data_IF_926005766323
#
_entry.id   IF_926005766323
#
_cell.length_a   1.000
_cell.length_b   1.000
_cell.length_c   1.000
_cell.angle_alpha   90.00
_cell.angle_beta   90.00
_cell.angle_gamma   90.00
#
_symmetry.space_group_name_H-M   'P 1'
#
loop_
_entity.id
_entity.type
_entity.pdbx_description
1 polymer ?
#
# COMPACT_ATOMS: atom_id res chain seq x y z
N UNK A 1 7.53 -20.50 12.90
CA UNK A 1 7.00 -20.90 12.24
C UNK A 1 8.51 -20.63 11.14
N UNK A 2 8.59 -22.35 11.50
CA UNK A 2 9.73 -22.24 10.21
C UNK A 2 8.93 -22.19 8.87
N UNK A 3 9.64 -21.62 7.93
CA UNK A 3 9.88 -21.80 6.49
C UNK A 3 10.23 -23.03 6.11
N UNK A 4 9.48 -23.45 5.28
CA UNK A 4 9.87 -25.18 4.54
C UNK A 4 9.47 -24.68 2.97
N UNK A 5 10.31 -25.16 2.28
CA UNK A 5 10.05 -25.53 0.66
C UNK A 5 9.74 -24.45 0.02
N UNK A 6 10.37 -23.50 -0.43
CA UNK A 6 10.87 -23.85 -1.72
C UNK A 6 11.83 -22.45 -2.49
N UNK A 7 12.46 -21.31 -1.43
CA UNK A 7 13.19 -20.80 -1.49
C UNK A 7 14.57 -21.23 -1.16
N UNK A 8 15.63 -21.17 -2.78
CA UNK A 8 16.76 -21.51 -2.72
C UNK A 8 17.87 -21.44 -1.81
N UNK A 9 19.02 -21.85 -1.44
CA UNK A 9 19.57 -21.69 -0.63
C UNK A 9 20.61 -21.06 -0.65
N UNK A 10 20.06 -19.49 -0.61
CA UNK A 10 20.71 -18.32 -0.52
C UNK A 10 21.07 -17.87 0.79
N UNK A 11 21.89 -17.48 1.43
CA UNK A 11 22.22 -16.64 2.40
C UNK A 11 21.43 -16.19 2.85
N UNK A 12 20.47 -16.04 4.18
CA UNK A 12 19.45 -14.75 4.35
C UNK A 12 20.50 -12.92 4.69
N UNK A 13 21.73 -13.32 4.84
CA UNK A 13 22.88 -11.72 4.48
C UNK A 13 22.66 -11.64 2.68
N UNK A 14 22.59 -12.90 1.45
CA UNK A 14 22.42 -11.96 0.25
C UNK A 14 21.39 -10.69 -0.23
N UNK A 15 20.20 -11.39 0.58
CA UNK A 15 19.27 -10.79 0.37
C UNK A 15 19.24 -9.22 1.22
N UNK A 16 20.27 -8.77 2.00
CA UNK A 16 20.26 -7.61 2.64
C UNK A 16 21.78 -7.11 1.42
N UNK A 17 22.11 -7.57 0.84
CA UNK A 17 23.27 -6.61 -0.04
C UNK A 17 23.05 -5.83 -0.86
N UNK A 18 21.89 -5.59 -1.26
CA UNK A 18 21.67 -4.25 -1.83
C UNK A 18 22.42 -4.33 -3.40
N UNK A 19 21.76 -3.11 -3.89
CA UNK A 19 22.15 -2.87 -5.48
C UNK A 19 22.67 -1.45 -5.53
N UNK A 20 23.28 -1.70 -6.75
CA UNK A 20 23.60 0.24 -7.52
C UNK A 20 23.37 0.00 -8.79
N UNK A 21 23.27 0.75 -9.89
CA UNK A 21 23.54 1.44 -11.22
C UNK A 21 22.26 0.91 -11.47
N UNK A 22 21.96 0.48 -12.64
CA UNK A 22 21.17 -0.61 -13.17
C UNK A 22 20.09 -1.30 -12.74
N UNK A 23 20.69 -2.15 -11.43
CA UNK A 23 20.79 -3.76 -10.71
C UNK A 23 20.73 -4.73 -11.20
N UNK A 24 21.73 -5.19 -12.11
CA UNK A 24 21.80 -6.60 -12.73
C UNK A 24 22.42 -7.61 -10.99
N UNK A 25 22.70 -7.10 -10.47
CA UNK A 25 23.18 -8.22 -9.37
C UNK A 25 22.89 -8.00 -7.87
N UNK A 26 21.37 -8.04 -7.10
CA UNK A 26 20.86 -7.04 -5.93
C UNK A 26 21.06 -8.75 -5.45
N UNK A 27 21.40 -9.94 -6.00
CA UNK A 27 21.41 -11.24 -4.92
C UNK A 27 19.99 -11.38 -4.60
N UNK A 28 18.76 -11.07 -5.68
CA UNK A 28 17.45 -11.60 -5.14
C UNK A 28 17.13 -10.50 -4.45
N UNK A 29 17.38 -10.45 -3.69
CA UNK A 29 16.75 -8.72 -2.58
C UNK A 29 15.10 -8.56 -2.61
N UNK A 30 15.32 -8.19 -3.89
CA UNK A 30 13.67 -7.36 -4.05
C UNK A 30 13.10 -8.20 -4.31
N UNK A 31 13.33 -9.61 -5.31
CA UNK A 31 12.47 -10.38 -5.62
C UNK A 31 11.84 -11.28 -4.38
N UNK A 32 12.46 -11.59 -3.31
CA UNK A 32 12.64 -11.84 -2.50
C UNK A 32 11.21 -10.67 -1.50
N UNK A 33 11.62 -9.86 -1.26
CA UNK A 33 10.75 -8.92 -1.13
C UNK A 33 9.44 -8.76 -1.09
N UNK A 34 9.57 -8.91 -2.64
CA UNK A 34 8.13 -8.65 -3.49
C UNK A 34 7.02 -9.85 -3.16
N UNK A 35 7.87 -11.41 -3.41
CA UNK A 35 7.11 -12.58 -2.99
C UNK A 35 6.97 -12.75 -1.78
N UNK A 36 7.48 -12.18 -0.41
CA UNK A 36 7.33 -12.44 1.16
C UNK A 36 5.88 -11.32 0.65
N UNK A 37 6.07 -10.35 0.75
CA UNK A 37 4.78 -9.47 0.59
C UNK A 37 3.77 -9.89 0.10
N UNK A 38 3.79 -10.18 -1.18
CA UNK A 38 2.99 -11.31 -2.01
C UNK A 38 1.71 -12.10 -1.55
N UNK A 39 2.96 -12.93 -0.72
CA UNK A 39 2.57 -14.23 0.54
C UNK A 39 1.71 -13.24 1.59
N UNK A 40 2.20 -12.53 2.33
CA UNK A 40 1.44 -12.06 3.79
C UNK A 40 0.39 -11.45 3.06
N UNK A 41 0.26 -10.36 1.97
CA UNK A 41 -1.22 -10.20 1.59
C UNK A 41 -2.21 -10.91 0.89
N UNK A 42 -1.84 -11.93 0.57
CA UNK A 42 -2.30 -12.94 -0.23
C UNK A 42 -2.60 -12.38 -1.99
N UNK A 43 -1.89 -11.68 -2.53
CA UNK A 43 -2.09 -11.17 -3.83
C UNK A 43 -1.01 -12.60 -4.50
N UNK A 44 -1.43 -12.32 -5.87
CA UNK A 44 -0.55 -13.08 -7.01
C UNK A 44 0.89 -12.09 -7.09
N UNK A 45 0.86 -10.91 -7.20
CA UNK A 45 2.19 -10.64 -7.28
C UNK A 45 2.11 -9.24 -6.64
N UNK A 46 3.17 -8.82 -6.12
CA UNK A 46 3.39 -7.66 -5.81
C UNK A 46 4.97 -6.74 -6.22
N UNK A 47 4.78 -5.11 -6.13
CA UNK A 47 6.26 -4.50 -6.24
C UNK A 47 6.36 -3.70 -4.94
N UNK A 48 7.39 -4.05 -3.95
CA UNK A 48 8.05 -3.28 -2.94
C UNK A 48 8.98 -2.60 -3.18
N UNK A 49 8.99 -0.99 -3.36
CA UNK A 49 10.19 -0.39 -3.66
C UNK A 49 10.29 0.47 -2.79
N UNK A 50 11.59 1.22 -2.61
CA UNK A 50 11.63 2.74 -1.98
C UNK A 50 11.64 4.04 -2.57
N UNK A 51 11.33 3.16 -4.46
CA UNK A 51 11.22 4.58 -5.21
C UNK A 51 10.03 4.73 -5.80
N UNK A 52 8.71 3.99 -4.45
CA UNK A 52 7.73 4.88 -4.08
C UNK A 52 7.67 6.33 -3.37
N UNK A 53 7.70 7.51 -3.71
CA UNK A 53 7.92 8.41 -3.18
C UNK A 53 6.83 8.78 -1.67
N UNK A 54 5.53 8.27 -2.05
CA UNK A 54 4.82 7.97 -0.84
C UNK A 54 3.58 6.79 -0.58
N UNK A 55 2.83 6.82 -0.02
CA UNK A 55 1.24 5.64 -0.07
C UNK A 55 0.43 6.34 -1.28
N UNK A 56 0.71 7.60 -1.64
CA UNK A 56 -0.24 8.96 -2.86
C UNK A 56 0.25 8.46 -3.95
N UNK A 57 1.55 7.95 -4.41
CA UNK A 57 2.13 7.59 -5.23
C UNK A 57 2.22 6.02 -5.98
N UNK A 58 2.01 5.55 -4.62
CA UNK A 58 1.66 3.98 -5.16
C UNK A 58 0.63 3.68 -5.42
N UNK A 59 -0.68 4.64 -5.02
CA UNK A 59 -1.97 4.75 -5.48
C UNK A 59 -1.95 5.11 -6.40
N UNK A 60 -1.44 6.47 -7.16
CA UNK A 60 -1.30 7.02 -8.38
C UNK A 60 -1.06 5.88 -9.72
N UNK A 61 0.06 5.46 -9.01
CA UNK A 61 0.45 3.91 -9.93
C UNK A 61 -0.22 2.86 -10.40
N UNK A 62 -1.10 2.84 -9.06
CA UNK A 62 -2.50 1.75 -9.26
C UNK A 62 -3.33 1.79 -10.22
N UNK A 63 -3.48 3.31 -9.78
CA UNK A 63 -4.86 3.73 -10.33
C UNK A 63 -4.63 3.94 -12.27
N UNK A 64 -3.37 4.49 -12.32
CA UNK A 64 -2.94 4.60 -13.92
C UNK A 64 -2.71 3.04 -14.68
N UNK A 65 -2.52 1.97 -13.46
CA UNK A 65 -2.21 0.86 -14.23
C UNK A 65 -3.50 0.09 -14.84
N UNK A 66 -4.70 0.46 -13.71
CA UNK A 66 -5.93 0.43 -13.98
C UNK A 66 -6.92 1.15 -15.07
N UNK A 67 -6.77 2.26 -15.22
CA UNK A 67 -7.56 3.13 -15.69
C UNK A 67 -6.79 3.42 -17.46
N UNK A 68 -7.66 3.26 -18.73
CA UNK A 68 -7.40 4.49 -19.57
C UNK A 68 -8.37 5.38 -20.30
N UNK A 69 -7.82 5.93 -20.96
CA UNK A 69 -8.68 6.98 -21.72
C UNK A 69 -9.86 6.30 -22.18
N UNK A 70 -10.75 7.07 -21.88
CA UNK A 70 -12.54 6.70 -21.59
C UNK A 70 -13.15 6.26 -20.42
N UNK A 71 -12.49 5.51 -19.64
CA UNK A 71 -12.47 5.00 -18.58
C UNK A 71 -13.32 5.82 -17.37
N UNK A 72 -13.99 5.16 -16.57
CA UNK A 72 -14.80 5.81 -15.74
C UNK A 72 -14.21 4.94 -14.27
N UNK A 73 -13.77 6.15 -13.06
CA UNK A 73 -13.20 6.15 -11.52
C UNK A 73 -14.44 5.99 -10.93
N UNK A 74 -15.20 5.08 -10.31
CA UNK A 74 -15.77 4.72 -9.45
C UNK A 74 -15.45 4.94 -7.69
N UNK A 75 -15.92 6.12 -6.83
CA UNK A 75 -15.34 6.18 -5.32
C UNK A 75 -16.51 5.52 -4.49
N UNK A 76 -16.33 4.29 -3.94
CA UNK A 76 -17.43 3.37 -3.02
C UNK A 76 -17.51 4.23 -1.56
N UNK A 77 -16.48 4.59 -0.88
CA UNK A 77 -15.91 4.34 0.10
C UNK A 77 -16.54 5.90 0.56
N UNK A 78 -16.96 6.85 -0.52
CA UNK A 78 -17.25 8.77 -0.17
C UNK A 78 -16.09 9.30 -0.70
N UNK A 79 -15.90 10.29 -0.67
CA UNK A 79 -14.74 11.42 -1.26
C UNK A 79 -13.26 10.86 -1.32
N UNK A 80 -12.49 10.84 -1.62
CA UNK A 80 -11.05 10.99 -1.84
C UNK A 80 -10.53 11.73 -0.56
N UNK A 81 -9.32 11.51 -0.40
CA UNK A 81 -8.53 11.97 0.58
C UNK A 81 -7.68 13.18 -0.37
N UNK A 82 -7.47 14.56 0.16
CA UNK A 82 -6.90 15.71 -0.51
C UNK A 82 -5.94 15.65 -1.70
N UNK A 83 -4.71 14.39 -1.34
CA UNK A 83 -4.00 14.65 -2.44
C UNK A 83 -4.03 13.48 -3.37
N UNK A 84 -5.46 12.67 -3.24
CA UNK A 84 -6.11 11.91 -4.62
C UNK A 84 -7.02 12.87 -5.07
N UNK A 85 -7.28 13.98 -4.65
CA UNK A 85 -8.39 14.70 -5.40
C UNK A 85 -7.71 15.29 -6.99
N UNK A 86 -6.19 15.67 -5.99
CA UNK A 86 -5.41 16.10 -7.24
C UNK A 86 -5.19 14.80 -8.48
N UNK A 87 -4.67 14.06 -8.14
CA UNK A 87 -4.09 12.84 -8.73
C UNK A 87 -5.53 12.29 -9.97
N UNK A 88 -6.76 12.62 -9.39
CA UNK A 88 -8.14 12.16 -9.68
C UNK A 88 -8.06 13.39 -10.59
N UNK A 89 -7.50 14.69 -10.76
CA UNK A 89 -8.26 15.90 -11.26
C UNK A 89 -9.33 16.83 -10.93
N UNK A 90 -9.98 16.50 -9.40
CA UNK A 90 -11.35 17.25 -8.99
C UNK A 90 -10.80 18.30 -8.19
N UNK A 91 -9.60 18.41 -7.90
CA UNK A 91 -8.94 19.51 -7.75
C UNK A 91 -7.62 19.63 -8.39
N UNK A 92 -6.57 21.22 -8.33
CA UNK A 92 -5.52 21.41 -8.55
C UNK A 92 -5.66 21.93 -9.95
N UNK A 93 -4.38 22.10 -11.43
CA UNK A 93 -4.34 22.69 -12.27
C UNK A 93 -4.81 21.88 -13.30
N UNK A 94 -5.04 22.05 -14.71
CA UNK A 94 -5.49 21.22 -15.87
C UNK A 94 -3.65 21.45 -16.38
N UNK A 95 -3.63 20.04 -17.18
CA UNK A 95 -2.35 19.90 -17.73
C UNK A 95 -1.34 18.90 -17.08
N UNK A 96 -1.55 18.89 -15.78
CA UNK A 96 -0.34 18.21 -14.92
C UNK A 96 -0.46 16.51 -15.02
N UNK A 97 -1.36 16.21 -15.18
CA UNK A 97 -0.79 14.82 -16.26
C UNK A 97 -2.18 14.43 -14.75
N UNK A 98 -2.63 14.53 -14.68
CA UNK A 98 -4.19 13.97 -13.50
C UNK A 98 -5.09 13.27 -14.61
N UNK A 99 -5.54 11.63 -14.13
CA UNK A 99 -6.55 10.92 -14.76
C UNK A 99 -7.24 11.69 -15.46
N UNK A 100 -8.00 12.85 -15.11
CA UNK A 100 -8.88 13.51 -15.94
C UNK A 100 -8.45 14.41 -17.29
N UNK A 101 -6.82 14.67 -17.16
CA UNK A 101 -6.30 15.14 -17.89
C UNK A 101 -6.34 14.26 -19.27
N UNK A 102 -6.03 12.62 -18.76
CA UNK A 102 -6.08 11.65 -19.65
C UNK A 102 -7.35 11.02 -19.81
N UNK A 103 -8.41 11.49 -19.96
CA UNK A 103 -10.04 11.57 -20.27
C UNK A 103 -10.81 10.33 -19.23
N UNK A 104 -9.84 10.47 -18.05
CA UNK A 104 -11.11 9.93 -17.38
C UNK A 104 -11.90 10.21 -16.60
N UNK A 105 -13.35 9.92 -16.46
CA UNK A 105 -14.21 10.56 -15.72
C UNK A 105 -14.36 9.81 -14.46
N UNK A 106 -14.27 10.77 -13.26
CA UNK A 106 -14.81 10.11 -11.82
C UNK A 106 -16.49 10.57 -11.59
N UNK A 107 -16.87 9.65 -10.42
CA UNK A 107 -18.21 9.56 -9.85
C UNK A 107 -18.20 9.21 -8.58
N UNK A 108 -18.99 9.55 -7.67
CA UNK A 108 -19.14 8.75 -6.05
C UNK A 108 -20.72 7.99 -6.55
N UNK A 109 -20.55 6.26 -5.94
CA UNK A 109 -21.48 5.65 -5.64
C UNK A 109 -22.07 5.13 -4.46
N UNK A 110 -22.95 4.63 -4.00
CA UNK A 110 -23.17 4.37 -2.42
C UNK A 110 -22.51 2.41 -2.54
N UNK A 111 -22.29 1.97 -3.95
CA UNK A 111 -22.59 0.70 -3.93
C UNK A 111 -21.61 0.22 -5.22
N UNK A 112 -20.91 -1.26 -4.81
CA UNK A 112 -19.77 -1.84 -5.82
C UNK A 112 -20.61 -1.90 -6.77
N UNK A 113 -20.30 -2.23 -8.30
CA UNK A 113 -20.69 -3.03 -8.99
C UNK A 113 -19.61 -4.84 -9.28
N UNK A 114 -19.90 -5.33 -9.56
CA UNK A 114 -19.72 -6.69 -9.75
C UNK A 114 -18.74 -6.92 -11.02
N UNK A 115 -18.96 -5.90 -11.68
CA UNK A 115 -18.11 -6.31 -13.44
C UNK A 115 -17.46 -4.78 -13.42
N UNK A 116 -16.78 -4.58 -12.09
CA UNK A 116 -15.67 -3.35 -12.35
C UNK A 116 -14.31 -3.77 -11.36
N UNK A 117 -13.52 -3.83 -11.74
CA UNK A 117 -11.79 -3.84 -11.29
C UNK A 117 -11.86 -3.14 -9.76
N UNK A 118 -11.76 -3.88 -9.16
CA UNK A 118 -11.83 -3.29 -7.79
C UNK A 118 -10.52 -3.14 -6.91
N UNK A 119 -10.15 -1.51 -6.66
CA UNK A 119 -8.76 -1.36 -5.88
C UNK A 119 -9.26 -0.67 -4.71
N UNK A 120 -8.21 -1.27 -4.13
CA UNK A 120 -8.12 -0.55 -2.14
C UNK A 120 -6.80 -0.26 -1.97
N UNK A 121 -7.29 1.10 -1.45
CA UNK A 121 -6.45 1.80 -0.99
C UNK A 121 -6.19 1.45 0.78
N UNK A 122 -5.24 0.76 0.81
CA UNK A 122 -4.95 -0.28 1.68
C UNK A 122 -4.06 0.17 3.02
N UNK A 123 -3.62 1.89 3.18
CA UNK A 123 -3.33 2.70 3.93
C UNK A 123 -4.05 2.45 5.44
N UNK A 124 -3.09 1.93 6.62
CA UNK A 124 -3.98 1.94 7.83
C UNK A 124 -4.16 0.86 8.09
N UNK A 125 -4.88 -0.13 6.97
CA UNK A 125 -5.55 -1.21 7.83
C UNK A 125 -4.39 -2.35 7.37
N UNK A 126 -3.31 -2.25 7.12
CA UNK A 126 -2.21 -3.40 7.03
C UNK A 126 -2.08 -3.64 8.22
N UNK A 127 -2.47 -5.47 8.35
CA UNK A 127 -1.84 -6.13 9.43
C UNK A 127 -2.73 -6.20 10.40
N UNK A 128 -4.33 -5.40 10.53
CA UNK A 128 -4.90 -4.80 11.77
C UNK A 128 -6.24 -6.18 11.88
N UNK A 129 -6.67 -6.63 10.43
CA UNK A 129 -6.88 -8.03 10.31
C UNK A 129 -6.51 -9.11 10.01
N UNK A 130 -6.59 -10.50 10.10
CA UNK A 130 -6.13 -11.07 9.84
C UNK A 130 -6.26 -11.61 8.64
N UNK A 131 -6.99 -10.50 7.60
CA UNK A 131 -7.25 -10.85 6.25
C UNK A 131 -7.30 -10.01 5.56
N UNK A 132 -5.95 -9.61 4.47
CA UNK A 132 -6.54 -8.25 3.65
C UNK A 132 -6.82 -8.17 2.25
N UNK A 133 -7.33 -7.29 1.83
CA UNK A 133 -8.03 -6.62 0.65
C UNK A 133 -8.01 -7.75 -0.70
N UNK A 134 -6.64 -8.27 -0.91
CA UNK A 134 -6.28 -9.29 -1.81
C UNK A 134 -7.03 -10.40 -1.78
N UNK A 135 -6.76 -10.67 -0.31
CA UNK A 135 -7.31 -12.28 -0.07
C UNK A 135 -9.34 -12.44 -0.31
N UNK A 136 -9.73 -11.22 -0.87
CA UNK A 136 -11.26 -11.01 -0.48
C UNK A 136 -12.25 -10.41 -1.75
N UNK A 137 -10.47 -10.65 -2.63
CA UNK A 137 -11.59 -10.00 -4.17
C UNK A 137 -11.12 -8.83 -4.52
N UNK A 138 -10.28 -8.13 -4.01
CA UNK A 138 -9.90 -7.00 -4.72
C UNK A 138 -8.60 -7.30 -5.55
N UNK A 139 -8.85 -6.72 -6.69
CA UNK A 139 -7.36 -6.64 -7.77
C UNK A 139 -6.46 -6.33 -7.49
N UNK A 140 -6.29 -5.32 -7.10
CA UNK A 140 -5.18 -4.48 -6.11
C UNK A 140 -5.21 -3.69 -4.97
N UNK A 141 -4.56 -3.65 -4.15
CA UNK A 141 -4.15 -2.68 -3.17
C UNK A 141 -3.19 -2.24 -3.47
N UNK A 142 -3.15 -0.83 -2.72
CA UNK A 142 -1.41 0.19 -2.95
C UNK A 142 -1.46 0.47 -1.29
N UNK A 143 -0.67 1.04 -0.77
CA UNK A 143 -0.25 1.74 0.45
C UNK A 143 1.19 2.40 0.25
N UNK A 144 1.62 2.31 1.73
CA UNK A 144 2.89 3.29 2.08
C UNK A 144 3.88 2.13 3.08
N UNK A 145 5.41 2.46 2.55
CA UNK A 145 5.81 1.91 4.02
C UNK A 145 6.51 2.42 5.13
N UNK A 146 6.17 3.53 4.70
CA UNK A 146 6.06 4.62 6.59
C UNK A 146 4.96 4.90 7.15
N UNK A 147 4.52 3.73 7.03
CA UNK A 147 3.13 3.76 7.71
C UNK A 147 2.93 2.10 8.17
N UNK A 148 2.15 1.30 8.17
CA UNK A 148 2.16 -0.74 9.33
C UNK A 148 2.94 -0.91 8.28
N UNK A 149 3.08 -1.22 7.32
CA UNK A 149 4.09 -2.11 6.72
C UNK A 149 5.83 -1.95 6.49
N UNK A 150 6.03 -0.77 7.11
CA UNK A 150 7.36 -0.48 7.59
C UNK A 150 7.52 -0.31 9.22
N UNK A 151 6.80 -0.95 9.95
CA UNK A 151 7.40 -1.01 11.11
C UNK A 151 8.07 -0.01 11.92
N UNK A 152 7.84 1.55 11.43
CA UNK A 152 8.41 2.41 12.67
C UNK A 152 9.73 2.80 12.07
N UNK A 153 10.21 1.84 10.70
CA UNK A 153 11.99 1.75 10.54
C UNK A 153 12.49 1.52 9.16
N UNK A 154 11.05 1.22 8.07
CA UNK A 154 10.74 1.45 6.93
C UNK A 154 11.51 3.36 6.83
N UNK A 155 12.58 3.60 5.81
CA UNK A 155 12.85 5.17 5.42
C UNK A 155 11.75 5.50 4.66
N UNK A 156 12.06 4.90 3.86
CA UNK A 156 10.83 5.47 2.62
C UNK A 156 9.63 4.44 1.82
N UNK A 157 9.35 4.46 0.69
CA UNK A 157 8.66 4.08 -0.07
C UNK A 157 7.49 3.15 -0.29
N UNK A 158 6.45 2.57 -0.91
CA UNK A 158 5.27 2.19 -0.86
C UNK A 158 5.23 0.92 -1.54
N UNK A 159 3.91 0.24 -1.79
CA UNK A 159 3.87 -0.91 -2.58
C UNK A 159 2.32 -1.20 -3.34
N UNK A 160 2.47 -2.14 -4.24
CA UNK A 160 1.44 -2.23 -4.95
C UNK A 160 0.77 -3.88 -4.76
N UNK A 161 0.18 -4.48 -4.90
CA UNK A 161 -0.12 -5.86 -4.46
C UNK A 161 -1.91 -6.47 -4.93
N UNK A 162 -1.63 -7.42 -5.92
CA UNK A 162 -2.53 -7.90 -6.39
C UNK A 162 -2.75 -8.80 -7.73
N UNK A 163 -3.26 -8.63 -8.35
CA UNK A 163 -3.16 -9.10 -9.50
C UNK A 163 -2.59 -9.36 -10.68
N UNK A 164 -1.22 -9.90 -11.03
CA UNK A 164 0.20 -9.81 -11.69
C UNK A 164 0.33 -9.31 -12.56
N UNK A 165 -0.68 -9.15 -13.88
CA UNK A 165 -0.27 -8.33 -14.96
C UNK A 165 -0.83 -6.92 -14.55
N UNK A 166 -1.23 -6.75 -13.49
CA UNK A 166 -1.74 -4.93 -12.82
C UNK A 166 -0.21 -4.67 -12.04
N UNK A 167 0.04 -5.93 -11.40
CA UNK A 167 1.41 -5.56 -10.80
C UNK A 167 2.38 -5.21 -11.85
N UNK A 168 2.07 -5.97 -12.73
CA UNK A 168 3.19 -5.28 -13.80
C UNK A 168 2.82 -3.95 -14.52
N UNK A 169 1.39 -3.76 -14.93
CA UNK A 169 1.25 -2.86 -15.38
C UNK A 169 1.37 -0.91 -14.34
N UNK A 170 1.69 -1.64 -12.93
CA UNK A 170 1.95 -0.60 -12.65
C UNK A 170 3.66 -0.06 -12.01
N UNK A 171 4.18 -1.26 -12.05
CA UNK A 171 5.58 -1.06 -11.77
C UNK A 171 6.08 -0.34 -13.41
N UNK A 172 5.55 -0.58 -14.29
CA UNK A 172 5.85 0.21 -15.59
C UNK A 172 5.22 1.64 -15.70
N UNK A 173 4.31 1.94 -14.64
CA UNK A 173 4.12 3.36 -14.40
C UNK A 173 5.26 4.01 -13.63
N UNK A 174 5.64 3.09 -12.46
CA UNK A 174 6.80 3.66 -11.46
C UNK A 174 8.16 3.98 -12.39
N UNK A 175 8.44 2.86 -13.20
CA UNK A 175 9.12 2.67 -14.34
C UNK A 175 8.82 3.74 -15.57
N UNK A 176 9.47 2.88 -16.70
CA UNK A 176 8.86 2.91 -18.04
C UNK A 176 8.67 1.38 -18.22
N UNK A 177 7.17 1.78 -19.65
CA UNK A 177 7.28 0.56 -19.81
C UNK A 177 8.37 0.11 -21.11
N UNK A 178 8.42 -1.53 -20.76
CA UNK A 178 9.50 -2.23 -21.34
C UNK A 178 10.68 -2.28 -20.31
N UNK A 179 10.62 -1.70 -19.38
CA UNK A 179 11.70 -1.98 -18.12
C UNK A 179 11.31 -3.16 -16.48
N UNK A 180 9.97 -2.61 -16.53
CA UNK A 180 9.61 -3.36 -15.67
C UNK A 180 9.77 -3.75 -14.80
N UNK A 181 10.05 -5.05 -13.74
CA UNK A 181 10.42 -4.88 -12.24
C UNK A 181 11.80 -5.14 -11.96
N UNK A 182 12.53 -5.35 -13.25
CA UNK A 182 13.54 -5.84 -12.97
C UNK A 182 14.87 -4.69 -12.89
N UNK A 183 14.52 -3.54 -12.87
CA UNK A 183 15.14 -2.14 -12.93
C UNK A 183 15.05 -1.37 -11.87
N UNK A 184 15.90 -1.07 -10.81
CA UNK A 184 15.63 0.11 -9.62
C UNK A 184 16.39 -0.39 -8.18
N UNK A 185 17.62 0.36 -8.49
CA UNK A 185 18.75 -0.21 -7.63
C UNK A 185 18.01 0.13 -5.94
N UNK A 186 18.76 -0.61 -5.06
CA UNK A 186 17.86 -0.36 -3.45
C UNK A 186 19.50 -0.40 -3.03
N UNK A 187 19.69 0.52 -1.95
CA UNK A 187 21.30 0.10 -0.99
C UNK A 187 20.96 -0.56 0.01
N UNK A 188 21.62 -1.75 0.35
CA UNK A 188 21.68 -2.55 1.28
C UNK A 188 20.83 -2.06 2.54
N UNK A 189 21.41 -1.39 3.16
CA UNK A 189 21.29 -0.82 4.44
C UNK A 189 19.39 -0.38 4.31
N UNK A 190 18.77 0.38 3.10
CA UNK A 190 17.67 0.07 2.63
C UNK A 190 16.68 -1.24 3.05
N UNK A 191 17.68 -2.19 1.95
CA UNK A 191 16.83 -3.01 1.88
C UNK A 191 16.88 -4.05 3.29
N UNK A 192 17.70 -4.37 4.11
CA UNK A 192 17.43 -4.82 5.71
C UNK A 192 16.34 -3.86 6.01
N UNK A 193 16.02 -2.47 6.26
CA UNK A 193 15.39 -2.04 6.91
C UNK A 193 14.00 -2.39 6.29
N UNK A 194 13.88 -2.46 5.05
CA UNK A 194 12.22 -2.84 4.55
C UNK A 194 11.79 -4.14 5.24
N UNK A 195 12.78 -5.22 5.27
CA UNK A 195 12.84 -6.45 5.66
C UNK A 195 12.51 -6.56 7.03
N UNK A 196 13.69 -6.04 8.08
CA UNK A 196 12.93 -5.69 9.13
C UNK A 196 11.59 -4.69 9.27
N UNK A 197 11.32 -4.12 8.72
CA UNK A 197 9.88 -3.01 9.36
C UNK A 197 8.90 -4.05 9.03
N UNK A 198 8.80 -4.68 7.46
CA UNK A 198 7.69 -6.18 7.62
C UNK A 198 7.16 -7.04 8.63
N UNK A 199 8.84 -7.39 9.02
CA UNK A 199 9.13 -8.50 9.93
C UNK A 199 8.23 -7.56 11.24
N UNK A 200 8.93 -6.73 12.01
CA UNK A 200 8.47 -5.85 12.87
C UNK A 200 6.73 -5.37 12.63
N UNK A 201 6.23 -5.17 11.64
CA UNK A 201 4.82 -4.26 10.95
C UNK A 201 3.88 -5.17 12.00
N UNK A 202 3.61 -6.24 12.00
CA UNK A 202 2.39 -6.75 12.84
C UNK A 202 2.34 -6.60 14.16
N UNK A 203 3.55 -6.52 14.94
CA UNK A 203 3.55 -6.12 16.46
C UNK A 203 3.38 -4.58 16.31
N UNK A 204 4.14 -3.64 15.90
CA UNK A 204 3.84 -2.54 16.18
C UNK A 204 2.40 -1.88 15.67
N UNK A 205 1.54 -2.50 14.98
CA UNK A 205 0.63 -2.52 14.34
C UNK A 205 -0.52 -2.71 15.66
N UNK A 206 -0.11 -4.28 16.15
CA UNK A 206 -1.02 -3.99 17.21
C UNK A 206 -0.69 -3.41 18.64
N UNK A 207 0.04 -2.81 18.83
CA UNK A 207 0.65 -1.49 19.66
C UNK A 207 -0.32 -0.30 19.71
N UNK A 208 0.12 0.20 17.65
CA UNK A 208 -0.99 1.27 17.87
C UNK A 208 -2.30 1.06 17.58
N UNK A 209 -2.79 -0.33 17.73
CA UNK A 209 -4.25 -0.42 18.20
C UNK A 209 -4.70 -0.30 19.07
N UNK A 210 -3.96 -1.06 20.18
CA UNK A 210 -4.23 -0.98 21.97
C UNK A 210 -4.18 0.55 22.08
N UNK A 211 -2.83 1.31 21.31
CA UNK A 211 -2.85 2.76 21.77
C UNK A 211 -4.86 3.43 21.45
N UNK A 212 -4.65 3.17 20.04
CA UNK A 212 -6.39 4.07 19.71
C UNK A 212 -7.14 3.59 20.87
N UNK A 213 -7.36 2.43 21.05
CA UNK A 213 -8.49 1.82 21.97
C UNK A 213 -8.24 2.11 23.56
N UNK A 214 -7.41 2.69 23.70
CA UNK A 214 -6.91 3.27 25.22
C UNK A 214 -7.48 4.85 25.30
N UNK A 215 -7.05 5.50 23.54
CA UNK A 215 -7.05 6.86 23.53
C UNK A 215 -8.70 6.87 23.45
N UNK A 216 -9.61 5.95 23.00
CA UNK A 216 -11.34 5.88 22.88
C UNK A 216 -12.06 5.99 23.80
N UNK A 217 -11.24 4.79 25.24
CA UNK A 217 -11.92 4.97 26.18
C UNK A 217 -11.53 5.79 26.97
N UNK A 218 -10.56 6.56 27.36
CA UNK A 218 -10.32 8.12 28.02
C UNK A 218 -11.28 8.73 27.59
N UNK A 219 -10.75 9.18 26.23
CA UNK A 219 -11.84 10.76 25.81
C UNK A 219 -12.88 10.77 26.01
N UNK A 220 -13.61 8.90 25.66
CA UNK A 220 -15.11 8.60 25.82
C UNK A 220 -15.84 9.33 27.22
N UNK A 221 -14.81 8.46 28.25
CA UNK A 221 -15.05 8.15 29.59
C UNK A 221 -15.01 10.38 30.15
N UNK A 222 -13.85 10.87 29.58
CA UNK A 222 -14.18 12.40 29.93
C UNK A 222 -15.20 13.08 29.20
N UNK A 223 -15.93 12.73 28.26
CA UNK A 223 -17.28 13.57 27.93
C UNK A 223 -16.80 13.62 26.22
N UNK A 224 -15.87 13.27 25.72
CA UNK A 224 -15.69 13.79 24.32
C UNK A 224 -15.84 12.85 23.13
N UNK A 225 -16.47 13.45 22.37
CA UNK A 225 -17.07 12.44 20.97
C UNK A 225 -15.79 11.30 20.44
N UNK A 226 -15.80 10.09 20.56
CA UNK A 226 -14.91 9.78 19.73
C UNK A 226 -15.14 8.81 18.22
N UNK A 227 -14.17 8.82 17.49
CA UNK A 227 -14.51 7.70 16.35
C UNK A 227 -13.22 6.62 16.11
N UNK A 228 -13.36 5.33 15.65
CA UNK A 228 -14.34 4.78 16.66
C UNK A 228 -14.70 4.90 17.45
N UNK A 229 -15.48 4.05 18.47
CA UNK A 229 -16.02 4.45 19.31
C UNK A 229 -15.21 3.03 20.12
N UNK A 230 -15.03 3.01 21.69
CA UNK A 230 -14.25 1.84 22.65
C UNK A 230 -14.69 0.94 21.99
N UNK A 231 -14.13 -0.34 21.79
CA UNK A 231 -14.28 -1.22 21.82
C UNK A 231 -14.84 -1.95 20.67
N UNK A 232 -15.26 -1.08 19.81
CA UNK A 232 -15.90 -1.65 18.53
C UNK A 232 -14.42 -2.08 17.90
N UNK A 233 -14.76 -3.28 16.90
CA UNK A 233 -14.09 -3.92 15.97
C UNK A 233 -12.78 -2.87 14.86
N UNK A 234 -11.75 -2.88 14.74
CA UNK A 234 -10.74 -2.03 13.96
C UNK A 234 -10.59 -2.73 12.87
N UNK A 235 -10.49 -2.04 11.81
CA UNK A 235 -10.22 -2.23 10.14
C UNK A 235 -8.77 -1.40 9.96
N UNK A 236 -8.55 -0.24 10.54
CA UNK A 236 -7.53 0.91 10.49
C UNK A 236 -7.05 0.82 11.80
N UNK A 237 -5.63 1.59 12.16
CA UNK A 237 -5.41 2.33 13.17
C UNK A 237 -5.62 3.82 13.70
N UNK A 238 -6.39 4.26 12.61
CA UNK A 238 -6.82 5.54 13.16
C UNK A 238 -7.91 5.34 14.37
N UNK A 239 -7.80 6.71 14.91
CA UNK A 239 -8.40 7.24 16.29
C UNK A 239 -8.95 8.64 16.23
N UNK A 240 -9.91 8.94 15.98
CA UNK A 240 -10.85 10.65 15.64
C UNK A 240 -11.02 10.69 17.21
N UNK A 241 -10.71 11.91 17.59
CA UNK A 241 -11.81 12.46 18.25
C UNK A 241 -12.12 13.96 18.52
N UNK A 242 -13.13 14.28 18.38
CA UNK A 242 -14.31 15.85 18.32
C UNK A 242 -13.08 16.42 19.53
N UNK A 243 -12.73 18.11 18.92
CA UNK A 243 -12.56 19.36 19.96
C UNK A 243 -13.18 19.86 20.59
N UNK A 244 -14.53 18.75 20.56
CA UNK A 244 -16.08 19.44 21.30
C UNK A 244 -16.51 18.39 22.30
N UNK A 245 -16.77 18.54 23.14
CA UNK A 245 -16.90 17.77 24.14
C UNK A 245 -18.40 17.40 24.22
#
# INVERSE_FOLDING_TARGET
MFLHSHVCGVCLFQHFGGSTGYDHDDGGGREALDSVFADIVGAEAAIVRPQFFSGTHAIACALFALLRPGHELLAVAGPPYDTLEEVIGIRGSANVGSLKDFGVTYREVPMQNPNCMVMVDNCYGEFVEISEPAMVGADLIAGSLIKNPGGTIAPCGGYVAGKEHLVEAAAARLSAPGLGVEFGSTPGHVMRALFQGLFLGPQMVGEAVKGGLLIAEVMSAKGYKVEPLPRVPRHDIVQVKSSLR
#
